data_IF_643928231338
#
_entry.id   IF_643928231338
#
_cell.length_a   1.000
_cell.length_b   1.000
_cell.length_c   1.000
_cell.angle_alpha   90.00
_cell.angle_beta   90.00
_cell.angle_gamma   90.00
#
_symmetry.space_group_name_H-M   'P 1'
#
loop_
_entity.id
_entity.type
_entity.pdbx_description
1 polymer ?
#
# COMPACT_ATOMS: atom_id res chain seq x y z
N UNK A 1 6.26 4.65 -21.65
CA UNK A 1 6.03 4.46 -20.04
C UNK A 1 5.24 4.46 -19.38
N UNK A 2 4.41 3.37 -19.80
CA UNK A 2 3.12 3.31 -17.90
C UNK A 2 3.57 2.61 -17.09
N UNK A 3 2.65 3.59 -16.01
CA UNK A 3 3.16 3.16 -14.73
C UNK A 3 1.86 3.40 -13.66
N UNK A 4 1.66 2.27 -12.88
CA UNK A 4 0.54 2.24 -11.77
C UNK A 4 0.35 2.27 -10.45
N UNK A 5 0.16 2.58 -10.19
CA UNK A 5 0.16 2.99 -8.70
C UNK A 5 -1.27 2.10 -7.93
N UNK A 6 -0.87 1.36 -7.11
CA UNK A 6 -2.33 0.51 -5.85
C UNK A 6 -1.87 0.65 -4.45
N UNK A 7 -3.08 0.52 -3.60
CA UNK A 7 -2.08 0.49 -2.49
C UNK A 7 -3.75 -0.34 -1.28
N UNK A 8 -3.91 0.19 -0.35
CA UNK A 8 -4.87 -0.37 0.67
C UNK A 8 -5.34 -1.55 0.02
N UNK A 9 -4.92 -2.64 -0.12
CA UNK A 9 -5.56 -4.13 -0.68
C UNK A 9 -6.11 -5.02 0.05
N UNK A 10 -5.65 -5.03 1.32
CA UNK A 10 -5.74 -5.95 2.72
C UNK A 10 -6.45 -7.39 2.01
N UNK A 11 -5.60 -8.35 1.38
CA UNK A 11 -5.54 -9.12 0.86
C UNK A 11 -5.52 -10.69 1.95
N UNK A 12 -6.62 -11.06 1.64
CA UNK A 12 -6.27 -12.15 3.22
C UNK A 12 -7.05 -11.52 4.23
N UNK A 13 -8.78 -10.50 4.13
CA UNK A 13 -9.50 -10.32 4.90
C UNK A 13 -10.82 -11.00 4.68
N UNK A 14 -10.55 -11.75 4.11
CA UNK A 14 -12.00 -12.83 3.17
C UNK A 14 -12.91 -12.35 2.74
N UNK A 15 -12.40 -11.27 2.28
CA UNK A 15 -13.61 -10.20 1.04
C UNK A 15 -13.75 -10.71 -0.02
N UNK A 16 -14.28 -11.51 -0.77
CA UNK A 16 -14.24 -11.89 -1.90
C UNK A 16 -14.63 -11.56 -3.05
N UNK A 17 -15.01 -9.95 -2.37
CA UNK A 17 -15.31 -8.98 -3.48
C UNK A 17 -13.26 -8.30 -4.15
N UNK A 18 -12.80 -7.92 -3.31
CA UNK A 18 -11.69 -7.65 -3.09
C UNK A 18 -10.77 -8.75 -3.82
N UNK A 19 -10.66 -9.68 -3.49
CA UNK A 19 -10.17 -11.16 -4.22
C UNK A 19 -10.21 -11.19 -5.78
N UNK A 20 -11.43 -11.41 -6.06
CA UNK A 20 -11.71 -11.16 -7.60
C UNK A 20 -11.31 -9.96 -8.38
N UNK A 21 -11.99 -8.53 -7.61
CA UNK A 21 -10.77 -7.70 -8.16
C UNK A 21 -9.51 -7.79 -8.35
N UNK A 22 -8.37 -8.08 -7.38
CA UNK A 22 -7.39 -8.32 -7.69
C UNK A 22 -6.98 -9.30 -8.43
N UNK A 23 -7.72 -10.65 -8.53
CA UNK A 23 -7.08 -11.37 -10.00
C UNK A 23 -8.01 -10.55 -11.41
N UNK A 24 -8.66 -10.08 -11.32
CA UNK A 24 -9.24 -9.63 -12.77
C UNK A 24 -8.09 -8.36 -13.13
N UNK A 25 -7.45 -7.80 -11.93
CA UNK A 25 -6.74 -6.81 -12.24
C UNK A 25 -5.02 -7.56 -12.47
N UNK A 26 -4.76 -8.21 -11.93
CA UNK A 26 -3.99 -9.38 -11.99
C UNK A 26 -3.84 -10.15 -13.23
N UNK A 27 -4.36 -10.06 -14.21
CA UNK A 27 -5.07 -10.67 -15.22
C UNK A 27 -5.09 -9.70 -16.37
N UNK A 28 -5.71 -8.80 -16.52
CA UNK A 28 -5.92 -7.51 -17.43
C UNK A 28 -5.34 -6.60 -17.08
N UNK A 29 -4.79 -5.95 -16.13
CA UNK A 29 -4.40 -4.36 -15.88
C UNK A 29 -2.75 -4.33 -16.07
N UNK A 30 -2.07 -5.10 -14.64
CA UNK A 30 -1.08 -5.45 -14.09
C UNK A 30 0.34 -5.59 -15.39
N UNK A 31 -0.74 -6.69 -16.34
CA UNK A 31 0.74 -6.95 -17.70
C UNK A 31 0.95 -5.72 -18.67
N UNK A 32 -0.38 -4.90 -18.39
CA UNK A 32 0.17 -3.86 -19.74
C UNK A 32 0.87 -2.62 -18.88
N UNK A 33 1.67 -2.83 -17.52
CA UNK A 33 2.47 -2.18 -16.94
C UNK A 33 3.71 -2.52 -17.24
N UNK A 34 4.83 -1.24 -17.27
CA UNK A 34 6.35 -1.00 -17.19
C UNK A 34 6.94 -1.18 -15.99
N UNK A 35 5.87 -0.29 -15.19
CA UNK A 35 5.88 -0.52 -13.63
C UNK A 35 4.66 -0.89 -12.64
N UNK A 36 4.88 -1.30 -11.54
CA UNK A 36 3.49 -1.44 -10.64
C UNK A 36 3.88 -1.26 -9.53
N UNK A 37 3.75 0.06 -8.97
CA UNK A 37 4.04 0.29 -7.50
C UNK A 37 3.17 -0.41 -6.18
N UNK A 38 2.89 -1.00 -5.57
CA UNK A 38 2.23 -1.21 -4.36
C UNK A 38 2.57 -0.49 -3.07
N UNK A 39 1.64 0.63 -2.70
CA UNK A 39 2.15 1.36 -1.86
C UNK A 39 1.79 1.59 -0.56
N UNK A 40 2.23 -0.41 0.08
CA UNK A 40 1.76 -0.84 1.23
C UNK A 40 0.27 -1.33 1.42
N UNK A 41 -0.13 -1.77 2.68
CA UNK A 41 -1.24 -2.77 3.11
C UNK A 41 -1.56 -3.67 1.90
N UNK A 42 -0.83 -4.27 1.45
CA UNK A 42 -1.01 -5.06 0.60
C UNK A 42 -1.18 -6.57 1.04
N UNK A 43 -1.16 -6.84 2.29
CA UNK A 43 -1.85 -7.85 2.90
C UNK A 43 -2.29 -7.39 4.55
N UNK A 44 -4.09 -7.88 4.53
CA UNK A 44 -4.81 -7.63 5.58
C UNK A 44 -3.73 -7.49 6.92
N UNK A 45 -2.98 -8.69 6.92
CA UNK A 45 -1.94 -8.38 8.15
C UNK A 45 -0.77 -9.51 7.94
N UNK A 46 0.41 -8.73 8.26
CA UNK A 46 1.97 -9.71 7.85
C UNK A 46 2.74 -9.84 8.87
N UNK A 47 2.56 -10.48 9.41
CA UNK A 47 4.05 -11.07 10.98
C UNK A 47 5.49 -11.34 10.63
N UNK A 48 5.65 -11.28 9.20
CA UNK A 48 6.98 -11.40 8.93
C UNK A 48 7.21 -12.73 8.26
N UNK A 49 8.07 -12.55 7.51
CA UNK A 49 8.41 -13.59 6.19
C UNK A 49 8.90 -14.71 7.06
N UNK A 50 9.08 -14.92 8.09
CA UNK A 50 9.60 -16.83 8.46
C UNK A 50 8.03 -17.11 8.42
N UNK A 51 6.68 -16.74 8.25
CA UNK A 51 5.75 -17.49 7.39
C UNK A 51 5.28 -17.97 5.99
N UNK A 52 6.43 -17.38 4.73
CA UNK A 52 5.93 -17.21 4.05
C UNK A 52 6.58 -18.85 3.63
N UNK A 53 6.97 -19.60 4.48
CA UNK A 53 6.61 -21.42 4.16
C UNK A 53 5.78 -21.74 4.27
N UNK A 54 4.84 -21.79 5.52
CA UNK A 54 3.77 -21.96 6.03
C UNK A 54 2.44 -21.50 5.38
N UNK A 55 2.11 -20.43 5.23
CA UNK A 55 1.23 -19.40 4.42
C UNK A 55 1.34 -19.50 2.84
N UNK A 56 -0.42 -20.65 2.38
CA UNK A 56 -0.22 -21.03 1.76
C UNK A 56 -0.86 -19.44 1.04
N UNK A 57 -1.72 -19.19 1.34
CA UNK A 57 -2.12 -17.58 0.54
C UNK A 57 -1.30 -17.04 -0.03
N UNK A 58 -0.39 -16.22 1.02
CA UNK A 58 0.58 -15.16 0.84
C UNK A 58 1.51 -15.83 -0.41
N UNK A 59 1.85 -17.15 0.10
CA UNK A 59 2.31 -17.96 -1.70
C UNK A 59 1.82 -17.39 -2.39
N UNK A 60 0.77 -17.63 -2.36
CA UNK A 60 -0.48 -17.70 -3.75
C UNK A 60 -0.11 -15.85 -4.53
N UNK A 61 -0.30 -14.84 -3.49
CA UNK A 61 -0.07 -13.64 -3.91
C UNK A 61 1.31 -13.33 -4.42
N UNK A 62 2.09 -14.21 -3.94
CA UNK A 62 3.54 -13.50 -4.21
C UNK A 62 4.04 -14.33 -5.84
N UNK A 63 3.46 -15.50 -5.73
CA UNK A 63 3.50 -16.21 -7.14
C UNK A 63 2.79 -15.43 -8.45
N UNK A 64 1.61 -14.87 -8.18
CA UNK A 64 0.93 -13.75 -9.18
C UNK A 64 1.82 -12.68 -9.30
N UNK A 65 2.23 -11.72 -8.48
CA UNK A 65 3.59 -11.01 -8.57
C UNK A 65 4.58 -11.50 -9.27
N UNK A 66 5.02 -12.43 -9.01
CA UNK A 66 6.57 -13.10 -9.34
C UNK A 66 5.88 -13.55 -11.23
N UNK A 67 4.93 -14.00 -11.17
CA UNK A 67 4.51 -14.09 -12.70
C UNK A 67 4.64 -12.98 -13.65
N UNK A 68 4.15 -12.12 -12.58
CA UNK A 68 3.88 -10.42 -13.80
C UNK A 68 5.47 -10.13 -13.87
N UNK A 69 6.30 -10.48 -12.66
CA UNK A 69 7.56 -9.83 -13.06
C UNK A 69 8.66 -10.26 -14.08
N UNK A 70 8.23 -11.97 -14.45
CA UNK A 70 8.63 -12.62 -15.19
C UNK A 70 8.07 -12.27 -16.85
N UNK A 71 6.76 -11.64 -17.22
CA UNK A 71 6.76 -11.25 -18.07
C UNK A 71 7.08 -10.01 -18.27
N UNK A 72 7.86 -9.16 -17.49
CA UNK A 72 8.47 -8.36 -17.82
C UNK A 72 8.16 -6.81 -17.35
N UNK A 73 6.95 -7.18 -16.04
CA UNK A 73 6.53 -5.56 -15.53
C UNK A 73 7.66 -5.62 -14.37
N UNK A 74 7.88 -4.89 -14.11
CA UNK A 74 9.01 -4.06 -12.75
C UNK A 74 8.05 -3.89 -11.51
N UNK A 75 8.26 -4.97 -10.53
CA UNK A 75 6.73 -5.02 -9.57
C UNK A 75 7.88 -4.10 -8.59
N UNK A 76 7.13 -3.45 -7.61
CA UNK A 76 7.76 -2.42 -6.32
C UNK A 76 6.72 -2.54 -5.48
N UNK A 77 7.63 -2.80 -3.72
CA UNK A 77 6.24 -2.92 -2.84
C UNK A 77 6.85 -2.10 -1.57
N UNK A 78 6.36 -1.29 -1.37
CA UNK A 78 6.07 -0.32 -0.13
C UNK A 78 5.41 -0.97 1.19
N UNK A 79 6.12 -1.02 2.12
CA UNK A 79 5.48 -1.61 3.60
C UNK A 79 4.32 -0.41 3.94
N UNK A 80 3.05 -0.86 4.61
CA UNK A 80 2.14 -0.05 4.91
C UNK A 80 2.55 -0.52 6.69
N UNK A 81 1.16 0.09 7.06
CA UNK A 81 1.03 -0.23 8.32
C UNK A 81 0.60 -1.55 9.29
N UNK A 82 -0.49 -2.44 8.11
CA UNK A 82 -0.77 -3.47 8.51
C UNK A 82 0.40 -4.45 8.56
N UNK A 83 0.97 -4.32 7.17
CA UNK A 83 2.03 -5.31 6.59
C UNK A 83 3.41 -4.53 6.98
N UNK A 84 3.84 -4.12 7.84
CA UNK A 84 5.29 -3.18 7.91
C UNK A 84 6.25 -4.57 8.27
N UNK A 85 5.93 -5.74 8.61
CA UNK A 85 6.64 -6.71 8.56
C UNK A 85 6.84 -7.07 7.69
N UNK A 86 7.11 -7.06 6.00
CA UNK A 86 7.10 -7.43 5.02
C UNK A 86 8.88 -7.22 4.66
N UNK A 87 9.84 -7.70 4.70
CA UNK A 87 10.99 -8.33 4.60
C UNK A 87 11.54 -8.76 3.29
N UNK A 88 12.78 -9.06 2.75
CA UNK A 88 14.21 -9.00 1.53
C UNK A 88 13.10 -10.46 1.18
N UNK A 89 12.49 -11.05 2.08
CA UNK A 89 12.33 -12.48 1.45
C UNK A 89 11.00 -12.40 0.93
N UNK A 90 10.01 -11.77 1.60
CA UNK A 90 8.74 -11.87 0.68
C UNK A 90 9.19 -11.46 -0.60
N UNK A 91 9.36 -9.89 -0.95
CA UNK A 91 9.94 -9.28 -1.86
C UNK A 91 10.31 -9.87 -2.81
N UNK A 92 11.40 -10.62 -3.06
CA UNK A 92 12.23 -11.85 -3.33
C UNK A 92 10.88 -12.79 -4.11
N UNK A 93 9.95 -13.55 -3.07
CA UNK A 93 9.36 -14.64 -3.60
C UNK A 93 7.98 -13.46 -4.92
N UNK A 94 7.75 -12.28 -4.12
CA UNK A 94 7.20 -11.46 -5.38
C UNK A 94 7.90 -11.51 -6.88
N UNK A 95 8.96 -11.99 -7.14
CA UNK A 95 9.91 -11.01 -8.05
C UNK A 95 10.15 -9.47 -8.17
N UNK A 96 9.64 -8.88 -6.86
CA UNK A 96 10.05 -7.04 -6.26
C UNK A 96 11.05 -6.67 -5.79
N UNK A 97 11.15 -5.38 -5.88
CA UNK A 97 11.90 -4.36 -5.30
C UNK A 97 10.78 -4.41 -3.93
N UNK A 98 11.36 -4.18 -3.13
CA UNK A 98 11.31 -3.39 -1.91
C UNK A 98 11.52 -1.98 -1.04
N UNK A 99 10.68 -1.07 -1.53
CA UNK A 99 10.42 0.25 -1.23
C UNK A 99 10.83 0.79 -0.28
N UNK A 100 11.81 1.57 0.40
CA UNK A 100 12.00 2.75 1.24
C UNK A 100 10.64 3.28 2.01
N UNK A 101 10.52 3.79 2.90
CA UNK A 101 9.26 4.46 2.99
C UNK A 101 9.08 5.49 2.43
N UNK A 102 10.10 6.38 2.09
CA UNK A 102 10.00 7.54 1.47
C UNK A 102 10.63 7.10 -0.04
N UNK A 103 10.19 6.95 -1.15
CA UNK A 103 10.86 6.48 -2.30
C UNK A 103 10.83 7.91 -3.64
N UNK A 104 11.73 8.52 -3.89
CA UNK A 104 11.50 9.16 -5.16
C UNK A 104 11.77 8.67 -6.63
N UNK A 105 10.68 8.69 -7.28
CA UNK A 105 10.64 7.94 -8.45
C UNK A 105 10.15 9.33 -9.84
N UNK A 106 11.27 9.47 -10.82
CA UNK A 106 10.91 10.04 -11.66
C UNK A 106 9.67 9.68 -13.09
N UNK A 107 9.08 10.56 -13.65
CA UNK A 107 8.09 10.17 -14.26
C UNK A 107 7.87 11.40 -15.58
N UNK A 108 8.34 11.06 -16.40
CA UNK A 108 8.49 12.20 -17.23
C UNK A 108 9.21 13.45 -17.08
N UNK A 109 8.47 14.66 -16.69
CA UNK A 109 8.74 15.49 -16.08
C UNK A 109 8.49 15.60 -14.67
N UNK A 110 7.80 15.00 -13.88
CA UNK A 110 7.40 14.65 -12.51
C UNK A 110 8.76 14.33 -12.00
N UNK A 111 8.67 14.74 -10.71
CA UNK A 111 9.62 14.10 -9.50
C UNK A 111 8.51 13.63 -8.33
N UNK A 112 8.04 12.57 -8.64
CA UNK A 112 6.88 12.06 -7.34
C UNK A 112 8.01 11.61 -6.65
N UNK A 113 7.30 12.00 -5.10
CA UNK A 113 7.24 11.18 -4.16
C UNK A 113 6.06 10.08 -3.71
N UNK A 114 6.58 8.88 -3.30
CA UNK A 114 6.06 7.61 -3.07
C UNK A 114 6.08 7.57 -1.60
N UNK A 115 4.90 7.16 -0.97
CA UNK A 115 4.54 6.81 0.24
C UNK A 115 3.46 5.93 0.47
N UNK A 116 3.62 5.32 1.55
CA UNK A 116 2.44 4.94 2.26
C UNK A 116 0.81 5.66 3.10
N UNK A 117 1.41 6.64 3.62
CA UNK A 117 0.50 8.02 3.85
C UNK A 117 0.35 8.18 5.06
N UNK A 118 0.58 6.73 6.11
CA UNK A 118 0.43 6.82 7.71
C UNK A 118 1.44 8.01 8.38
N UNK A 119 2.91 8.26 8.05
CA UNK A 119 3.31 9.18 8.06
C UNK A 119 3.00 10.87 7.82
N UNK A 120 1.75 10.86 7.27
CA UNK A 120 1.00 12.35 7.14
C UNK A 120 0.18 12.43 8.37
N UNK A 121 -0.37 11.82 8.98
CA UNK A 121 -1.18 11.90 9.65
C UNK A 121 -0.93 12.44 10.99
N UNK A 122 -0.53 13.86 11.18
CA UNK A 122 0.39 14.06 12.14
C UNK A 122 -0.32 14.81 13.17
N UNK A 123 -1.82 14.72 13.11
CA UNK A 123 -2.79 15.36 13.99
C UNK A 123 -2.68 14.31 15.20
N UNK A 124 -2.93 12.63 14.69
CA UNK A 124 -2.94 11.83 15.46
C UNK A 124 -1.49 11.18 16.02
N UNK A 125 -1.43 11.93 16.99
CA UNK A 125 0.27 12.02 17.85
C UNK A 125 0.20 10.28 18.57
N UNK A 126 -0.65 9.92 19.18
CA UNK A 126 -0.63 8.66 19.51
C UNK A 126 -0.38 7.56 18.60
N UNK A 127 -0.85 7.81 17.41
CA UNK A 127 -0.60 6.67 15.96
C UNK A 127 0.46 7.32 15.77
N UNK A 128 1.00 8.47 15.59
CA UNK A 128 3.00 8.53 15.28
C UNK A 128 3.89 7.89 16.65
N UNK A 129 3.53 7.92 17.79
CA UNK A 129 3.99 7.52 18.94
C UNK A 129 4.35 6.16 18.65
N UNK A 130 2.88 5.06 18.63
CA UNK A 130 3.17 3.59 18.29
C UNK A 130 3.55 3.32 17.06
N UNK A 131 3.70 3.89 15.91
CA UNK A 131 4.22 3.83 14.32
C UNK A 131 5.66 4.05 14.58
N UNK A 132 6.27 4.87 15.36
CA UNK A 132 7.62 4.86 15.54
C UNK A 132 8.22 3.87 16.16
N UNK A 133 7.47 3.34 17.13
CA UNK A 133 7.92 2.00 17.84
C UNK A 133 7.51 0.90 16.78
N UNK A 134 6.63 0.47 16.49
CA UNK A 134 6.47 -0.41 15.62
C UNK A 134 7.07 -0.97 14.40
N UNK A 135 7.76 0.46 13.43
CA UNK A 135 8.83 1.01 12.43
C UNK A 135 10.18 0.34 12.62
N UNK A 136 10.23 0.59 13.95
CA UNK A 136 11.85 0.95 14.61
C UNK A 136 12.57 -0.53 14.09
N UNK A 137 13.62 -0.60 14.00
CA UNK A 137 14.77 -2.10 13.48
C UNK A 137 14.78 -2.73 14.84
N UNK A 138 14.42 -2.43 16.24
CA UNK A 138 14.43 -3.29 17.33
C UNK A 138 13.44 -3.86 16.91
N UNK A 139 12.03 -3.19 17.11
CA UNK A 139 11.20 -3.91 17.20
C UNK A 139 10.31 -5.08 16.11
N UNK A 140 11.38 -5.25 15.20
CA UNK A 140 11.35 -5.64 13.78
C UNK A 140 12.05 -7.03 14.46
N UNK A 141 13.06 -6.84 14.74
CA UNK A 141 14.27 -7.70 15.37
C UNK A 141 13.81 -8.49 16.46
N UNK A 142 12.93 -8.04 17.06
CA UNK A 142 12.32 -8.66 18.55
C UNK A 142 11.00 -8.96 17.99
N UNK A 143 10.11 -8.73 17.03
CA UNK A 143 9.13 -9.31 16.85
C UNK A 143 9.63 -11.08 16.00
N UNK A 144 10.34 -10.70 15.24
CA UNK A 144 10.74 -11.63 14.00
C UNK A 144 11.60 -12.80 15.51
N UNK A 145 12.23 -12.20 16.24
CA UNK A 145 12.31 -13.49 17.68
C UNK A 145 11.60 -14.43 18.43
N UNK A 146 10.21 -13.65 18.05
CA UNK A 146 9.05 -14.02 19.25
C UNK A 146 8.53 -15.48 17.53
N UNK A 147 8.02 -16.66 18.91
CA UNK A 147 7.41 -17.62 18.40
C UNK A 147 5.78 -17.05 17.33
N UNK A 148 5.68 -18.18 16.51
CA UNK A 148 4.17 -17.29 15.39
C UNK A 148 3.15 -17.13 16.42
N UNK A 149 2.95 -17.75 17.21
CA UNK A 149 1.58 -17.38 18.29
C UNK A 149 1.00 -16.69 18.70
N UNK A 150 2.75 -16.02 19.05
CA UNK A 150 2.89 -14.98 20.02
C UNK A 150 2.49 -13.81 18.63
N UNK A 151 3.73 -13.54 18.11
CA UNK A 151 3.24 -12.63 17.04
C UNK A 151 1.37 -12.25 16.56
N UNK A 152 0.86 -13.50 16.31
CA UNK A 152 -0.33 -13.50 16.32
C UNK A 152 -0.86 -13.02 17.10
N UNK A 153 -1.05 -13.31 18.43
CA UNK A 153 -0.96 -12.51 19.50
C UNK A 153 -1.19 -11.05 19.99
N UNK A 154 0.12 -10.72 19.67
CA UNK A 154 0.45 -9.38 19.43
C UNK A 154 -0.40 -8.52 18.61
N UNK A 155 -0.23 -8.94 17.03
CA UNK A 155 -0.97 -8.78 15.90
C UNK A 155 -2.55 -8.37 16.24
N UNK A 156 -3.18 -9.62 17.27
CA UNK A 156 -4.53 -9.44 17.16
C UNK A 156 -4.60 -7.79 18.34
N UNK A 157 -3.88 -7.97 19.66
CA UNK A 157 -3.84 -7.20 20.68
C UNK A 157 -3.59 -5.39 20.16
N UNK A 158 -2.22 -5.16 19.13
CA UNK A 158 -2.56 -3.89 18.71
C UNK A 158 -3.56 -3.84 17.75
N UNK A 159 -4.13 -4.49 16.89
CA UNK A 159 -4.81 -4.20 15.75
C UNK A 159 -6.39 -3.77 16.63
N UNK A 160 -6.83 -4.54 17.96
CA UNK A 160 -8.19 -4.30 18.74
C UNK A 160 -8.00 -3.03 19.59
N UNK A 161 -6.97 -2.63 19.51
CA UNK A 161 -6.30 -1.11 20.39
C UNK A 161 -6.69 -0.18 19.41
N UNK A 162 -5.53 -0.48 18.00
CA UNK A 162 -5.97 0.38 16.96
C UNK A 162 -7.66 0.63 16.29
N UNK A 163 -7.76 -0.15 16.44
CA UNK A 163 -9.82 -0.27 16.01
C UNK A 163 -10.24 0.51 16.98
N UNK A 164 -10.41 0.93 18.48
CA UNK A 164 -10.75 1.17 19.47
C UNK A 164 -10.26 2.69 19.61
N UNK A 165 -9.19 2.69 19.26
CA UNK A 165 -9.00 4.11 18.72
C UNK A 165 -9.44 4.80 17.73
N UNK A 166 -9.47 3.89 16.90
CA UNK A 166 -10.20 4.71 15.06
C UNK A 166 -11.99 5.36 15.61
N UNK A 167 -12.61 4.00 16.56
CA UNK A 167 -13.40 4.64 17.12
C UNK A 167 -14.00 6.00 17.71
N UNK A 168 -12.85 6.22 18.84
CA UNK A 168 -12.78 7.68 19.14
C UNK A 168 -12.12 8.70 18.74
N UNK A 169 -11.71 8.09 17.48
CA UNK A 169 -10.96 9.68 17.21
C UNK A 169 -11.62 10.12 15.98
N UNK A 170 -11.72 11.30 15.98
CA UNK A 170 -12.23 12.08 14.76
C UNK A 170 -11.75 11.99 13.78
N UNK A 171 -12.52 11.84 12.32
CA UNK A 171 -11.97 12.03 11.16
C UNK A 171 -11.15 12.66 10.57
N UNK A 172 -11.12 13.81 11.25
CA UNK A 172 -10.38 14.79 10.62
C UNK A 172 -8.67 14.55 10.95
N UNK A 173 -8.74 14.46 12.29
CA UNK A 173 -7.23 13.45 13.15
C UNK A 173 -6.54 12.94 12.17
N UNK A 174 -7.69 11.66 11.80
CA UNK A 174 -7.06 11.04 11.54
C UNK A 174 -6.55 10.85 9.46
N UNK A 175 -6.49 12.03 9.15
CA UNK A 175 -6.04 13.00 7.93
C UNK A 175 -4.84 12.86 7.63
N UNK A 176 -4.64 13.25 6.24
CA UNK A 176 -3.06 13.61 6.31
C UNK A 176 -3.10 14.78 6.36
N UNK A 177 -2.02 15.36 7.35
CA UNK A 177 -1.84 17.13 7.56
C UNK A 177 -1.44 17.85 6.60
N UNK A 178 -1.97 18.70 6.30
CA UNK A 178 -1.96 19.85 5.12
C UNK A 178 0.10 20.50 5.38
N UNK A 179 -0.04 20.65 6.81
CA UNK A 179 1.79 21.03 7.10
C UNK A 179 2.60 20.19 6.74
N UNK A 180 2.31 18.89 7.18
CA UNK A 180 3.18 17.59 7.12
C UNK A 180 3.59 17.22 5.20
N UNK A 181 2.32 17.66 4.46
CA UNK A 181 2.39 17.05 2.91
C UNK A 181 3.00 18.04 2.43
N UNK A 182 2.86 19.37 2.68
CA UNK A 182 4.31 20.88 2.44
C UNK A 182 5.50 20.33 2.52
N UNK A 183 5.60 19.79 4.14
CA UNK A 183 6.80 19.79 4.42
C UNK A 183 7.69 18.89 3.74
N UNK A 184 6.70 17.65 3.95
CA UNK A 184 7.50 16.15 3.16
C UNK A 184 7.92 17.02 1.42
N UNK A 185 6.89 17.38 1.20
CA UNK A 185 6.97 17.53 -0.26
C UNK A 185 8.46 18.64 -0.52
N UNK A 186 8.39 19.52 0.43
CA UNK A 186 9.80 20.53 0.26
C UNK A 186 10.88 19.91 0.70
N UNK A 187 10.77 19.40 1.68
CA UNK A 187 12.43 18.11 2.23
C UNK A 187 12.89 17.36 0.80
N UNK A 188 12.18 17.05 0.23
CA UNK A 188 12.44 16.12 -1.58
C UNK A 188 12.21 17.06 -2.60
N UNK A 189 11.90 18.30 -2.38
CA UNK A 189 12.02 18.92 -3.61
C UNK A 189 11.30 18.36 -5.23
N UNK A 190 10.02 17.97 -4.81
CA UNK A 190 8.91 17.31 -5.51
C UNK A 190 7.67 18.10 -5.81
N UNK A 191 7.32 17.70 -7.19
CA UNK A 191 6.46 18.41 -7.39
C UNK A 191 4.95 17.71 -6.96
N UNK A 192 5.27 16.23 -6.94
CA UNK A 192 3.71 15.03 -6.87
C UNK A 192 4.08 14.20 -5.72
N UNK A 193 3.25 14.05 -5.09
CA UNK A 193 3.21 13.03 -3.82
C UNK A 193 1.92 12.35 -4.20
N UNK A 194 2.13 10.77 -4.02
CA UNK A 194 1.11 9.51 -4.51
C UNK A 194 1.83 8.78 -3.15
N UNK A 195 0.24 8.69 -2.59
CA UNK A 195 0.18 7.77 -1.51
C UNK A 195 -1.46 7.05 -0.88
N UNK A 196 -1.33 6.20 -0.56
CA UNK A 196 -2.70 5.68 0.18
C UNK A 196 -2.97 6.31 1.94
N UNK A 197 -2.89 4.58 2.40
CA UNK A 197 -3.70 4.83 4.12
C UNK A 197 -5.17 5.81 4.55
N UNK A 198 -5.33 6.82 3.67
CA UNK A 198 -6.34 7.71 4.35
C UNK A 198 -7.45 7.02 3.75
N UNK A 199 -7.88 6.43 2.45
CA UNK A 199 -8.77 5.91 1.92
C UNK A 199 -9.86 6.48 1.44
N UNK A 200 -9.36 7.52 0.87
CA UNK A 200 -10.10 9.06 0.68
C UNK A 200 -9.33 9.13 -0.88
N UNK A 201 -9.74 8.88 -2.22
CA UNK A 201 -9.21 8.76 -3.27
C UNK A 201 -9.47 10.32 -4.12
N UNK A 202 -8.41 11.11 -4.12
CA UNK A 202 -8.94 12.21 -4.27
C UNK A 202 -7.69 12.62 -5.32
N UNK A 203 -7.61 13.83 -6.18
CA UNK A 203 -6.48 14.51 -6.83
C UNK A 203 -6.46 15.73 -6.28
N UNK A 204 -5.15 16.62 -5.32
CA UNK A 204 -5.29 17.63 -4.50
C UNK A 204 -4.59 18.38 -5.54
N UNK A 205 -4.43 19.78 -6.38
CA UNK A 205 -3.91 20.82 -7.13
C UNK A 205 -3.49 21.51 -6.07
N UNK A 206 -2.32 21.97 -5.56
CA UNK A 206 -1.74 22.48 -4.33
C UNK A 206 -0.93 23.49 -5.02
N UNK A 207 -0.33 24.31 -3.98
CA UNK A 207 0.10 25.36 -4.65
C UNK A 207 1.71 25.48 -5.46
N UNK A 208 2.17 26.28 -6.28
CA UNK A 208 3.36 26.36 -7.14
C UNK A 208 3.23 25.36 -7.74
N UNK A 209 2.21 24.72 -8.80
CA UNK A 209 1.71 23.56 -9.41
C UNK A 209 2.31 22.31 -8.55
N UNK A 210 2.41 22.10 -8.17
CA UNK A 210 2.38 20.60 -7.44
C UNK A 210 0.82 19.87 -7.25
N UNK A 211 1.00 18.57 -7.04
CA UNK A 211 -0.09 18.04 -7.11
C UNK A 211 0.14 16.45 -6.06
N UNK A 212 -0.94 16.39 -5.83
CA UNK A 212 -1.16 15.26 -4.47
C UNK A 212 -2.24 14.24 -5.01
N UNK A 213 -1.91 13.14 -5.09
CA UNK A 213 -2.99 12.08 -5.83
C UNK A 213 -3.13 10.86 -4.14
N UNK A 214 -4.13 10.73 -4.20
CA UNK A 214 -4.47 9.42 -2.61
C UNK A 214 -4.95 8.58 -3.66
N UNK A 215 -4.46 7.33 -3.56
CA UNK A 215 -4.91 5.76 -4.20
C UNK A 215 -6.03 5.40 -3.45
N UNK A 216 -7.06 4.62 -4.47
CA UNK A 216 -8.07 4.18 -3.44
C UNK A 216 -7.82 3.12 -2.58
N UNK A 217 -8.38 2.61 -1.28
CA UNK A 217 -8.83 1.38 -1.21
C UNK A 217 -9.19 0.11 -2.02
N UNK A 218 -9.38 -0.90 -1.88
CA UNK A 218 -10.08 -2.19 -2.86
C UNK A 218 -11.39 -2.13 -2.69
N UNK A 219 -12.14 -1.66 -1.60
CA UNK A 219 -13.61 -1.97 -0.74
C UNK A 219 -14.07 -0.55 -2.16
N UNK A 220 -13.68 0.42 -2.24
CA UNK A 220 -14.58 1.62 -3.32
C UNK A 220 -14.29 1.33 -4.74
N UNK A 221 -15.26 1.84 -5.29
CA UNK A 221 -14.98 2.12 -6.77
C UNK A 221 -14.45 2.77 -7.66
N UNK A 222 -13.39 3.71 -6.77
CA UNK A 222 -12.70 4.59 -7.37
C UNK A 222 -11.48 4.26 -8.98
N UNK A 223 -10.81 3.17 -8.29
CA UNK A 223 -9.79 2.66 -9.11
C UNK A 223 -8.56 2.60 -9.05
N UNK A 224 -7.40 2.52 -10.03
CA UNK A 224 -6.16 2.48 -9.67
C UNK A 224 -5.85 3.87 -10.62
N UNK A 225 -4.55 4.33 -10.20
CA UNK A 225 -3.94 5.32 -10.88
C UNK A 225 -2.90 5.39 -11.82
N UNK A 226 -2.92 5.37 -13.01
CA UNK A 226 -2.19 5.37 -14.31
C UNK A 226 -1.06 6.93 -14.02
N UNK A 227 0.25 6.48 -14.81
CA UNK A 227 1.08 7.54 -15.26
C UNK A 227 1.17 6.98 -16.51
N UNK A 228 1.21 7.70 -17.84
CA UNK A 228 1.71 7.33 -19.26
C UNK A 228 1.50 8.57 -20.02
N UNK A 229 2.65 8.41 -21.06
CA UNK A 229 2.46 9.87 -21.94
C UNK A 229 2.59 11.26 -21.14
N UNK A 230 3.28 11.29 -20.27
CA UNK A 230 2.92 12.40 -19.14
C UNK A 230 2.11 12.99 -17.87
N UNK A 231 0.82 12.18 -18.42
CA UNK A 231 -0.68 12.74 -17.87
C UNK A 231 -0.89 11.03 -16.82
N UNK A 232 -1.09 11.62 -15.79
CA UNK A 232 -2.00 11.14 -14.49
C UNK A 232 -3.55 10.54 -15.06
N UNK A 233 -3.90 9.59 -14.36
CA UNK A 233 -5.25 9.15 -15.14
C UNK A 233 -5.55 8.32 -13.80
N UNK A 234 -6.88 8.07 -13.47
CA UNK A 234 -7.49 7.36 -12.92
C UNK A 234 -8.43 6.58 -13.67
N UNK A 235 -8.10 5.18 -13.31
CA UNK A 235 -9.22 4.12 -13.98
C UNK A 235 -9.78 3.59 -13.33
N UNK A 236 -11.04 2.92 -13.69
CA UNK A 236 -11.73 1.87 -12.86
C UNK A 236 -11.01 0.99 -12.53
N UNK A 237 -11.70 -0.16 -11.68
CA UNK A 237 -11.54 -1.25 -11.38
C UNK A 237 -11.93 -1.99 -12.39
N UNK A 238 -11.18 -2.58 -13.02
CA UNK A 238 -11.55 -4.30 -14.21
C UNK A 238 -13.04 -4.70 -13.31
N UNK A 239 -14.20 -5.28 -14.43
CA UNK A 239 -14.96 -6.07 -13.76
C UNK A 239 -14.75 -7.13 -13.47
N UNK A 240 -14.93 -7.42 -12.42
CA UNK A 240 -15.24 -8.70 -11.95
C UNK A 240 -15.74 -9.84 -12.57
N UNK A 241 -15.19 -10.96 -13.18
CA UNK A 241 -16.18 -11.86 -14.06
C UNK A 241 -16.92 -12.79 -13.49
N UNK A 242 -16.98 -12.48 -11.96
CA UNK A 242 -18.16 -13.37 -11.19
C UNK A 242 -19.45 -12.94 -11.07
N UNK A 243 -20.17 -12.65 -11.98
CA UNK A 243 -21.26 -12.48 -11.55
C UNK A 243 -22.05 -14.06 -11.73
N UNK A 244 -22.08 -13.77 -10.38
CA UNK A 244 -23.62 -15.25 -9.93
C UNK A 244 -24.29 -14.93 -11.53
N UNK A 245 -24.49 -16.49 -11.99
CA UNK A 245 -25.57 -16.85 -12.68
C UNK A 245 -27.02 -16.65 -12.17
N UNK A 246 -27.84 -15.70 -12.71
CA UNK A 246 -28.82 -15.13 -12.19
C UNK A 246 -29.08 -16.64 -12.88
N UNK A 247 -30.01 -17.46 -11.51
CA UNK A 247 -31.46 -18.06 -11.94
C UNK A 247 -32.26 -17.78 -12.17
#
# INVERSE_FOLDING_TARGET
MRAIFISDLHLGEQDEATEARFEAFMRDVAPQANRLYVLGDLLHVWLGDALLARDAYARSICARFAELALRGTKVFIARGNRDFMIAAAFAKACGAELLPSETIVTLGRHRALLLHGDELCTDDVAYQRARRVLRSAAFRVFGNSLPVFLRAALARRLRRASEAHKAGTALNIMDANVDAIAKVMARHGVDCLIHGHTHRPAHHVLSGARERWVLSDWQQDYGYLVWEEGHFAVHPWPASTTQPASL
#
